data_IF_691138859881
#
_entry.id   IF_691138859881
#
_cell.length_a   1.000
_cell.length_b   1.000
_cell.length_c   1.000
_cell.angle_alpha   90.00
_cell.angle_beta   90.00
_cell.angle_gamma   90.00
#
_symmetry.space_group_name_H-M   'P 1'
#
loop_
_entity.id
_entity.type
_entity.pdbx_description
1 polymer ?
#
# COMPACT_ATOMS: atom_id res chain seq x y z
N UNK A 1 -16.94 44.30 -32.04
CA UNK A 1 -18.00 44.06 -32.28
C UNK A 1 -17.75 42.11 -32.72
N UNK A 2 -16.74 41.15 -32.31
CA UNK A 2 -16.74 39.84 -32.57
C UNK A 2 -16.00 39.28 -31.55
N UNK A 3 -16.94 38.85 -31.00
CA UNK A 3 -16.82 38.10 -29.23
C UNK A 3 -16.61 36.54 -29.94
N UNK A 4 -15.48 35.76 -29.62
CA UNK A 4 -14.93 34.54 -29.92
C UNK A 4 -14.62 33.92 -28.93
N UNK A 5 -15.98 33.35 -27.93
CA UNK A 5 -16.47 32.65 -26.62
C UNK A 5 -15.91 31.01 -27.44
N UNK A 6 -14.55 30.44 -26.89
CA UNK A 6 -14.31 29.48 -27.32
C UNK A 6 -14.55 29.02 -25.97
N UNK A 7 -15.57 28.08 -26.11
CA UNK A 7 -16.47 27.13 -24.92
C UNK A 7 -15.42 26.68 -24.60
N UNK A 8 -14.91 26.70 -23.24
CA UNK A 8 -15.02 25.54 -22.40
C UNK A 8 -15.80 24.57 -22.22
N UNK A 9 -15.28 23.33 -22.61
CA UNK A 9 -16.13 21.92 -22.54
C UNK A 9 -15.93 21.96 -20.89
N UNK A 10 -17.59 22.16 -20.65
CA UNK A 10 -17.97 21.53 -19.13
C UNK A 10 -18.43 20.31 -18.64
N UNK A 11 -17.68 19.10 -19.73
CA UNK A 11 -17.50 17.79 -19.36
C UNK A 11 -15.87 17.64 -18.55
N UNK A 12 -15.50 18.43 -17.94
CA UNK A 12 -14.38 18.72 -16.87
C UNK A 12 -14.89 17.73 -15.58
N UNK A 13 -15.11 16.34 -15.42
CA UNK A 13 -15.12 15.86 -14.27
C UNK A 13 -14.24 16.30 -13.55
N UNK A 14 -14.09 17.19 -12.85
CA UNK A 14 -13.67 18.18 -11.56
C UNK A 14 -13.04 16.55 -10.96
N UNK A 15 -11.88 16.04 -11.00
CA UNK A 15 -11.43 14.55 -10.67
C UNK A 15 -11.31 14.68 -9.57
N UNK A 16 -11.80 14.23 -8.51
CA UNK A 16 -11.69 13.90 -7.27
C UNK A 16 -11.42 14.97 -6.02
N UNK A 17 -11.71 15.62 -5.86
CA UNK A 17 -11.04 16.36 -4.50
C UNK A 17 -9.65 16.84 -4.94
N UNK A 18 -8.92 17.83 -5.69
CA UNK A 18 -7.59 18.19 -5.34
C UNK A 18 -6.98 17.37 -5.28
N UNK A 19 -5.76 16.86 -6.29
CA UNK A 19 -4.09 16.41 -5.67
C UNK A 19 -3.93 17.83 -5.49
N UNK A 20 -2.43 17.79 -4.33
CA UNK A 20 -2.14 19.01 -3.45
C UNK A 20 -1.54 19.33 -5.09
N UNK A 21 -1.88 20.55 -5.64
CA UNK A 21 -1.01 21.24 -6.79
C UNK A 21 -2.55 20.90 -8.58
N UNK A 22 -2.76 21.79 -8.43
CA UNK A 22 -3.78 21.24 -10.22
C UNK A 22 -1.86 21.79 -10.82
N UNK A 23 -1.82 20.39 -12.10
CA UNK A 23 -1.40 20.28 -13.12
C UNK A 23 -0.59 21.46 -13.81
N UNK A 24 0.01 22.28 -14.27
CA UNK A 24 0.64 23.05 -15.12
C UNK A 24 0.25 22.58 -16.82
N UNK A 25 -1.15 22.76 -17.00
CA UNK A 25 -0.96 22.13 -18.57
C UNK A 25 -0.73 23.42 -19.60
N UNK A 26 0.64 23.78 -20.38
CA UNK A 26 1.14 24.84 -20.98
C UNK A 26 0.44 24.30 -22.59
N UNK A 27 0.44 25.40 -23.38
CA UNK A 27 -0.32 25.61 -24.60
C UNK A 27 -0.02 24.44 -26.07
N UNK A 28 1.04 23.88 -25.26
CA UNK A 28 2.45 23.37 -26.33
C UNK A 28 2.05 21.86 -26.11
N UNK A 29 1.43 21.50 -24.97
CA UNK A 29 1.32 20.00 -24.38
C UNK A 29 0.39 19.09 -25.84
N UNK A 30 1.08 18.35 -26.16
CA UNK A 30 0.14 17.17 -26.89
C UNK A 30 -1.50 16.86 -26.11
N UNK A 31 -2.40 17.14 -26.42
CA UNK A 31 -3.73 17.33 -25.74
C UNK A 31 -3.88 15.30 -25.49
N UNK A 32 -3.29 14.42 -26.17
CA UNK A 32 -3.62 13.07 -26.41
C UNK A 32 -2.59 12.74 -25.70
N UNK A 33 -1.61 13.46 -24.80
CA UNK A 33 -0.89 12.61 -23.90
C UNK A 33 -0.90 13.54 -22.33
N UNK A 34 -1.36 14.33 -22.42
CA UNK A 34 -1.54 15.38 -21.17
C UNK A 34 -2.89 15.35 -20.27
N UNK A 35 -2.68 14.99 -19.63
CA UNK A 35 -4.17 15.69 -18.84
C UNK A 35 -3.92 16.81 -17.70
N UNK A 36 -4.76 16.79 -16.48
CA UNK A 36 -4.44 17.62 -15.26
C UNK A 36 -3.78 16.70 -14.01
N UNK A 37 -3.91 15.70 -14.44
CA UNK A 37 -3.58 14.07 -13.21
C UNK A 37 -1.60 13.86 -13.73
N UNK A 38 -1.47 14.12 -15.47
CA UNK A 38 -0.02 13.85 -15.84
C UNK A 38 0.57 15.22 -16.23
N UNK A 39 -0.18 15.96 -15.89
CA UNK A 39 0.61 17.58 -15.98
C UNK A 39 1.91 17.83 -14.73
N UNK A 40 3.05 18.14 -14.92
CA UNK A 40 3.65 19.07 -13.78
C UNK A 40 3.06 19.44 -12.70
N UNK A 41 3.50 19.13 -11.68
CA UNK A 41 2.65 19.79 -10.35
C UNK A 41 2.57 21.57 -10.32
N UNK A 42 2.18 22.35 -10.38
CA UNK A 42 2.37 24.23 -9.92
C UNK A 42 2.61 24.10 -8.69
N UNK A 43 2.65 23.16 -7.72
CA UNK A 43 3.09 23.31 -6.39
C UNK A 43 3.22 22.02 -5.32
N UNK A 44 4.14 21.84 -4.83
CA UNK A 44 4.58 20.67 -3.74
C UNK A 44 4.96 21.08 -2.89
N UNK A 45 3.58 20.09 -1.92
CA UNK A 45 3.21 20.77 -0.68
C UNK A 45 3.60 19.70 0.39
N UNK A 46 3.99 18.44 -0.33
CA UNK A 46 3.95 17.28 1.16
C UNK A 46 5.72 17.64 1.39
N UNK A 47 5.76 17.31 2.87
CA UNK A 47 6.67 17.46 3.75
C UNK A 47 7.07 16.57 4.40
N UNK A 48 8.38 15.67 5.08
CA UNK A 48 8.43 14.86 5.51
C UNK A 48 7.58 13.98 6.01
N UNK A 49 6.62 14.53 7.29
CA UNK A 49 5.44 14.03 7.75
C UNK A 49 4.64 13.55 6.60
N UNK A 50 3.94 13.97 5.55
CA UNK A 50 3.33 13.31 4.78
C UNK A 50 3.90 12.01 4.31
N UNK A 51 5.49 12.20 3.83
CA UNK A 51 5.50 10.81 3.24
C UNK A 51 6.05 9.44 4.32
N UNK A 52 5.96 10.07 5.56
CA UNK A 52 6.11 9.15 6.78
C UNK A 52 4.95 8.70 6.76
N UNK A 53 3.69 9.43 7.10
CA UNK A 53 2.51 8.66 7.20
C UNK A 53 1.72 8.12 5.97
N UNK A 54 2.41 8.79 4.77
CA UNK A 54 2.10 7.16 3.72
C UNK A 54 2.74 6.41 4.23
N UNK A 55 4.02 6.08 4.21
CA UNK A 55 4.66 4.85 4.61
C UNK A 55 3.93 4.02 6.14
N UNK A 56 3.67 4.54 7.25
CA UNK A 56 2.66 3.97 7.77
C UNK A 56 1.62 3.46 7.50
N UNK A 57 0.62 4.17 7.04
CA UNK A 57 -0.77 3.87 6.27
C UNK A 57 -0.25 2.90 5.43
N UNK A 58 0.73 1.90 4.71
CA UNK A 58 1.10 1.27 3.91
C UNK A 58 1.61 -0.04 4.74
N UNK A 59 2.23 0.35 5.55
CA UNK A 59 3.28 -1.20 6.22
C UNK A 59 2.14 -1.41 7.68
N UNK A 60 0.89 -0.89 7.70
CA UNK A 60 0.05 -1.16 8.56
C UNK A 60 -0.95 -1.41 7.80
N UNK A 61 -0.96 -2.90 7.44
CA UNK A 61 -2.09 -3.62 6.80
C UNK A 61 -2.21 -4.66 6.75
N UNK A 62 -2.95 -5.33 7.06
CA UNK A 62 -3.37 -7.00 7.75
C UNK A 62 -2.50 -7.60 6.36
N UNK A 63 -2.00 -7.62 5.11
CA UNK A 63 -0.77 -8.28 4.74
C UNK A 63 0.22 -8.08 4.97
N UNK A 64 0.68 -6.53 5.52
CA UNK A 64 1.67 -6.52 5.80
C UNK A 64 2.49 -7.46 7.01
N UNK A 65 1.66 -7.80 8.34
CA UNK A 65 1.28 -8.49 9.41
C UNK A 65 1.31 -10.03 8.93
N UNK A 66 0.58 -10.01 7.92
CA UNK A 66 0.91 -11.93 7.14
C UNK A 66 1.87 -11.87 7.16
N UNK A 67 2.42 -11.18 6.24
CA UNK A 67 3.61 -11.22 5.24
C UNK A 67 4.55 -11.76 6.69
N UNK A 68 4.98 -10.70 7.08
CA UNK A 68 5.77 -10.57 8.54
C UNK A 68 5.66 -11.62 9.18
N UNK A 69 4.47 -12.34 9.78
CA UNK A 69 4.18 -13.60 10.43
C UNK A 69 4.91 -14.24 9.64
N UNK A 70 4.46 -14.74 8.06
CA UNK A 70 5.32 -15.64 7.13
C UNK A 70 6.62 -16.19 7.00
N UNK A 71 7.52 -14.96 7.93
CA UNK A 71 8.76 -15.06 7.16
C UNK A 71 9.50 -15.76 9.07
N UNK A 72 8.84 -16.10 10.19
CA UNK A 72 8.84 -17.20 11.60
C UNK A 72 8.52 -18.15 10.97
N UNK A 73 7.97 -18.63 10.06
CA UNK A 73 7.54 -19.88 9.37
C UNK A 73 8.15 -20.14 8.32
N UNK A 74 9.54 -19.56 7.78
CA UNK A 74 10.50 -20.49 7.82
C UNK A 74 11.63 -21.09 7.82
N UNK A 75 11.31 -21.37 9.43
CA UNK A 75 12.44 -21.92 10.28
C UNK A 75 13.85 -21.58 10.77
N UNK A 76 13.82 -19.96 10.64
CA UNK A 76 14.56 -19.13 10.55
C UNK A 76 14.55 -18.49 12.17
N UNK A 77 15.57 -18.26 13.08
CA UNK A 77 15.74 -18.01 14.53
C UNK A 77 15.55 -16.26 14.41
N UNK A 78 14.35 -15.68 15.44
CA UNK A 78 13.70 -14.57 14.89
C UNK A 78 14.60 -13.10 15.36
N UNK A 79 15.71 -13.23 15.19
CA UNK A 79 16.92 -11.90 15.06
C UNK A 79 17.24 -12.40 13.64
N UNK A 80 17.45 -13.52 13.04
CA UNK A 80 17.71 -13.64 11.65
C UNK A 80 16.76 -13.22 10.97
N UNK A 81 15.39 -13.42 10.82
CA UNK A 81 14.32 -12.77 10.49
C UNK A 81 14.40 -11.10 10.77
N UNK A 82 14.49 -10.38 11.67
CA UNK A 82 14.46 -9.01 12.22
C UNK A 82 15.59 -8.78 11.07
N UNK A 83 16.89 -9.34 10.87
CA UNK A 83 18.22 -8.66 9.94
C UNK A 83 17.78 -8.91 8.47
N UNK A 84 17.01 -10.10 8.35
CA UNK A 84 16.63 -10.19 6.95
C UNK A 84 15.64 -8.79 6.54
N UNK A 85 14.79 -8.85 7.27
CA UNK A 85 14.02 -7.23 7.39
C UNK A 85 13.99 -6.17 7.70
N UNK A 86 15.29 -5.90 8.42
CA UNK A 86 16.21 -4.50 8.41
C UNK A 86 16.61 -4.52 6.74
N UNK A 87 17.51 -5.59 5.95
CA UNK A 87 18.19 -5.40 5.32
C UNK A 87 17.30 -5.27 3.79
N UNK A 88 16.46 -5.80 3.64
CA UNK A 88 15.34 -5.79 2.83
C UNK A 88 14.64 -4.67 3.00
N UNK A 89 14.06 -3.72 3.94
CA UNK A 89 13.40 -2.69 4.14
C UNK A 89 14.74 -1.70 3.60
N UNK A 90 16.15 -1.80 4.12
CA UNK A 90 16.95 -0.42 4.05
C UNK A 90 17.50 -1.14 1.95
N UNK A 91 17.28 -2.15 1.28
CA UNK A 91 17.57 -2.21 -0.27
C UNK A 91 15.96 -1.38 -0.75
N UNK A 92 14.61 -1.75 -0.53
CA UNK A 92 13.78 -0.68 -0.58
C UNK A 92 13.70 1.05 -0.40
N UNK A 93 14.73 0.96 0.51
CA UNK A 93 14.74 2.58 0.79
C UNK A 93 16.03 2.70 0.00
N UNK A 94 16.61 2.45 -0.39
CA UNK A 94 17.47 2.97 -1.47
C UNK A 94 16.71 3.07 -2.82
N UNK A 95 16.34 2.02 -3.33
CA UNK A 95 15.02 2.16 -4.64
C UNK A 95 14.16 2.86 -4.41
N UNK A 96 13.82 3.57 -3.29
CA UNK A 96 12.30 4.44 -3.22
C UNK A 96 13.03 5.35 -3.84
N UNK A 97 13.95 6.55 -3.52
CA UNK A 97 14.80 7.49 -3.21
C UNK A 97 15.25 7.49 -4.68
N UNK A 98 16.13 6.73 -5.55
CA UNK A 98 16.25 6.45 -6.57
C UNK A 98 14.97 6.48 -7.49
N UNK A 99 14.01 5.92 -7.47
CA UNK A 99 12.72 6.49 -8.30
C UNK A 99 11.90 7.92 -7.98
N UNK A 100 11.77 8.08 -7.20
CA UNK A 100 11.36 9.29 -5.67
C UNK A 100 11.90 10.89 -7.14
N UNK A 101 12.89 10.48 -6.97
CA UNK A 101 14.46 11.55 -7.62
C UNK A 101 13.37 12.41 -8.95
N UNK A 102 13.23 11.45 -10.02
CA UNK A 102 13.11 12.21 -11.08
C UNK A 102 11.96 12.87 -10.94
N UNK A 103 10.78 11.82 -10.57
CA UNK A 103 9.34 12.49 -10.32
C UNK A 103 8.79 13.59 -9.22
N UNK A 104 10.31 13.65 -8.41
CA UNK A 104 10.11 15.27 -7.36
C UNK A 104 10.50 15.99 -8.42
N UNK A 105 11.79 15.95 -9.33
CA UNK A 105 12.31 17.20 -9.29
C UNK A 105 11.51 17.85 -10.89
N UNK A 106 10.68 17.26 -11.28
CA UNK A 106 9.32 17.28 -12.44
C UNK A 106 8.38 17.50 -12.28
N UNK A 107 7.68 17.14 -11.06
CA UNK A 107 6.40 17.15 -10.84
C UNK A 107 5.76 15.95 -11.21
N UNK A 108 5.77 15.45 -12.12
CA UNK A 108 4.83 14.06 -12.81
C UNK A 108 4.91 12.82 -12.18
N UNK A 109 4.28 12.31 -12.40
CA UNK A 109 3.42 11.05 -11.74
C UNK A 109 4.94 9.52 -12.30
N UNK A 110 4.97 8.73 -11.92
CA UNK A 110 5.76 7.50 -12.27
C UNK A 110 5.09 7.32 -14.12
N UNK A 111 4.04 7.31 -14.56
CA UNK A 111 3.91 6.64 -16.30
C UNK A 111 4.53 7.95 -17.07
N UNK A 112 4.75 8.73 -16.49
CA UNK A 112 5.33 10.20 -17.62
C UNK A 112 6.81 10.18 -17.10
N UNK A 113 7.26 9.78 -16.32
CA UNK A 113 8.80 9.68 -16.51
C UNK A 113 8.67 8.12 -17.12
N UNK A 114 8.17 7.01 -17.02
CA UNK A 114 8.73 5.96 -18.23
C UNK A 114 8.89 5.99 -19.08
N UNK A 115 8.17 7.18 -19.75
CA UNK A 115 8.12 7.62 -21.21
C UNK A 115 9.69 8.01 -21.55
N UNK A 116 10.41 8.59 -21.15
CA UNK A 116 12.08 8.96 -20.83
C UNK A 116 12.92 7.41 -21.48
N UNK A 117 12.43 6.44 -20.95
CA UNK A 117 12.92 5.12 -20.75
C UNK A 117 12.80 4.30 -21.85
N UNK A 118 11.08 4.04 -22.07
CA UNK A 118 10.21 3.34 -22.90
C UNK A 118 10.04 3.84 -24.35
N UNK A 119 9.63 5.24 -24.43
CA UNK A 119 9.08 5.98 -25.05
C UNK A 119 7.81 6.16 -24.61
N UNK A 120 6.99 7.25 -25.60
CA UNK A 120 5.34 7.08 -25.33
C UNK A 120 4.28 5.95 -25.49
N UNK A 121 4.50 5.50 -26.19
CA UNK A 121 4.23 3.85 -26.71
C UNK A 121 4.38 2.88 -25.84
N UNK A 122 6.01 2.73 -25.25
CA UNK A 122 6.00 1.71 -24.39
C UNK A 122 5.99 1.82 -23.29
N UNK A 123 5.92 3.05 -22.74
CA UNK A 123 5.47 3.18 -21.65
C UNK A 123 4.16 2.58 -21.15
N UNK A 124 3.11 2.12 -22.03
CA UNK A 124 2.25 1.27 -21.52
C UNK A 124 2.02 0.27 -21.34
N UNK A 125 3.38 -0.66 -21.68
CA UNK A 125 3.57 -1.84 -20.80
C UNK A 125 3.67 -1.93 -19.29
N UNK A 126 4.45 -0.82 -19.09
CA UNK A 126 4.81 -0.94 -17.19
C UNK A 126 3.61 -0.14 -16.59
N UNK A 127 2.83 0.23 -17.44
CA UNK A 127 1.83 1.36 -16.94
C UNK A 127 0.71 0.02 -16.78
N UNK A 128 0.88 -0.65 -17.77
CA UNK A 128 -0.35 -2.12 -17.78
C UNK A 128 -0.11 -2.97 -16.56
N UNK A 129 0.82 -3.52 -16.38
CA UNK A 129 1.54 -4.31 -15.01
C UNK A 129 1.00 -3.56 -14.09
N UNK A 130 1.57 -2.80 -13.65
CA UNK A 130 1.09 -1.46 -12.52
C UNK A 130 0.14 -1.41 -12.00
N UNK A 131 -0.92 -1.59 -13.08
CA UNK A 131 -2.44 -1.23 -12.89
C UNK A 131 -2.74 -2.86 -12.73
N UNK A 132 -2.30 -3.85 -13.18
CA UNK A 132 -2.88 -5.07 -13.00
C UNK A 132 -2.47 -5.84 -12.00
N UNK A 133 -1.13 -5.54 -11.48
CA UNK A 133 -0.38 -5.45 -10.31
C UNK A 133 -1.79 -4.81 -9.19
N UNK A 134 -1.97 -3.51 -8.96
CA UNK A 134 -2.80 -2.97 -8.01
C UNK A 134 -4.84 -3.12 -7.88
N UNK A 135 -4.97 -4.07 -9.26
CA UNK A 135 -6.17 -4.84 -8.77
C UNK A 135 -5.99 -6.55 -8.05
N UNK A 136 -5.47 -6.86 -8.02
CA UNK A 136 -4.62 -7.94 -7.57
C UNK A 136 -4.38 -7.83 -5.96
N UNK A 137 -3.57 -6.76 -5.84
CA UNK A 137 -3.35 -6.12 -4.17
C UNK A 137 -4.87 -5.69 -3.77
N UNK A 138 -6.06 -5.27 -4.51
CA UNK A 138 -6.93 -4.47 -3.83
C UNK A 138 -7.70 -5.74 -3.66
N UNK A 139 -7.78 -6.96 -4.49
CA UNK A 139 -8.98 -8.48 -4.05
C UNK A 139 -7.88 -8.92 -2.85
N UNK A 140 -6.68 -8.86 -3.10
CA UNK A 140 -6.08 -9.61 -1.80
C UNK A 140 -6.33 -8.81 -0.44
N UNK A 141 -6.22 -7.38 0.02
CA UNK A 141 -6.31 -6.78 0.89
C UNK A 141 -8.09 -6.91 1.03
N UNK A 142 -8.88 -6.67 0.17
CA UNK A 142 -10.09 -7.17 0.72
C UNK A 142 -10.63 -8.40 1.31
N UNK A 143 -9.90 -9.52 1.06
CA UNK A 143 -10.04 -10.81 1.19
C UNK A 143 -9.69 -10.86 2.79
N UNK A 144 -8.18 -10.17 2.48
CA UNK A 144 -7.67 -10.32 4.30
C UNK A 144 -8.83 -9.53 5.08
N UNK A 145 -9.61 -8.50 5.10
CA UNK A 145 -10.33 -7.85 5.65
C UNK A 145 -11.27 -8.85 5.86
N UNK A 146 -11.69 -9.64 4.35
CA UNK A 146 -13.11 -10.59 4.54
C UNK A 146 -13.25 -11.10 5.89
N UNK A 147 -11.93 -11.96 5.59
CA UNK A 147 -11.45 -13.32 6.93
C UNK A 147 -11.85 -12.47 7.79
N UNK A 148 -11.31 -11.62 8.52
CA UNK A 148 -11.19 -11.07 9.83
C UNK A 148 -12.98 -10.89 9.91
N UNK A 149 -13.15 -10.39 9.02
CA UNK A 149 -15.27 -10.07 9.23
C UNK A 149 -15.88 -11.55 9.81
N UNK A 150 -15.66 -12.55 8.65
CA UNK A 150 -16.05 -13.58 8.90
C UNK A 150 -16.19 -14.13 10.33
N UNK A 151 -14.54 -14.36 10.68
CA UNK A 151 -14.52 -14.51 12.60
C UNK A 151 -15.57 -13.80 13.51
N UNK A 152 -15.13 -12.34 12.97
CA UNK A 152 -16.58 -11.29 13.77
C UNK A 152 -17.91 -12.29 13.51
N UNK A 153 -18.10 -12.09 12.98
CA UNK A 153 -19.63 -12.64 11.94
C UNK A 153 -20.17 -14.13 13.05
N UNK A 154 -18.90 -15.19 12.47
CA UNK A 154 -19.39 -16.29 13.68
C UNK A 154 -19.46 -16.38 15.18
N UNK A 155 -18.54 -15.07 15.53
CA UNK A 155 -18.39 -14.90 17.13
C UNK A 155 -19.95 -14.13 17.32
N UNK A 156 -20.60 -13.76 16.81
CA UNK A 156 -21.51 -13.22 17.37
C UNK A 156 -22.95 -13.89 16.62
N UNK A 157 -22.91 -14.77 15.52
CA UNK A 157 -23.80 -15.34 14.88
C UNK A 157 -23.60 -16.65 14.74
N UNK A 158 -23.29 -17.96 16.17
CA UNK A 158 -22.68 -19.08 15.62
C UNK A 158 -23.52 -19.76 14.58
N UNK A 159 -24.95 -20.07 14.50
CA UNK A 159 -25.32 -20.66 13.48
C UNK A 159 -25.05 -20.28 12.23
N UNK A 160 -24.34 -19.56 11.95
CA UNK A 160 -23.52 -19.50 10.43
C UNK A 160 -22.27 -20.34 10.49
N UNK A 161 -21.93 -20.87 11.52
CA UNK A 161 -20.95 -21.90 11.45
C UNK A 161 -21.38 -22.99 9.85
N UNK A 162 -22.16 -23.20 9.43
CA UNK A 162 -22.12 -24.32 8.51
C UNK A 162 -21.85 -24.00 7.43
N UNK A 163 -22.23 -22.80 6.97
CA UNK A 163 -21.67 -21.97 5.90
C UNK A 163 -20.01 -21.48 5.93
N UNK A 164 -19.45 -20.86 6.86
CA UNK A 164 -18.22 -20.96 6.90
C UNK A 164 -17.49 -22.10 6.26
N UNK A 165 -17.92 -23.52 5.69
CA UNK A 165 -17.02 -24.68 5.46
C UNK A 165 -17.05 -24.36 3.99
N UNK A 166 -15.99 -24.78 3.36
CA UNK A 166 -15.49 -24.67 2.06
C UNK A 166 -16.01 -25.79 2.16
N UNK A 167 -16.51 -27.20 2.70
CA UNK A 167 -16.31 -28.30 1.76
C UNK A 167 -17.94 -29.04 1.72
N UNK A 168 -18.82 -27.77 2.44
CA UNK A 168 -19.94 -27.94 2.23
C UNK A 168 -20.77 -26.41 1.35
N UNK A 169 -20.10 -25.51 1.75
CA UNK A 169 -20.78 -24.53 0.38
C UNK A 169 -19.73 -23.49 0.07
N UNK A 170 -18.86 -24.12 -0.30
CA UNK A 170 -17.95 -23.53 -0.82
C UNK A 170 -17.63 -23.93 -2.69
N UNK A 171 -17.31 -22.18 -2.65
CA UNK A 171 -17.05 -21.81 -4.32
C UNK A 171 -15.55 -21.74 -5.02
N UNK A 172 -14.79 -21.72 -5.54
CA UNK A 172 -13.25 -21.38 -5.76
C UNK A 172 -12.73 -21.24 -4.69
N UNK A 173 -12.29 -22.15 -3.96
CA UNK A 173 -11.61 -21.86 -2.39
C UNK A 173 -12.11 -20.97 -1.39
N UNK A 174 -13.61 -20.22 -1.41
CA UNK A 174 -13.91 -19.35 -0.48
C UNK A 174 -15.66 -20.18 -0.08
N UNK A 175 -15.61 -20.45 0.99
CA UNK A 175 -16.91 -20.34 1.75
C UNK A 175 -17.71 -19.39 1.20
N UNK A 176 -19.32 -19.83 1.43
CA UNK A 176 -20.27 -18.95 0.86
C UNK A 176 -20.32 -17.86 1.96
N UNK A 177 -19.88 -18.44 2.98
CA UNK A 177 -19.94 -17.19 4.39
C UNK A 177 -19.13 -16.17 4.05
N UNK A 178 -17.62 -16.23 3.22
CA UNK A 178 -16.48 -15.79 2.92
C UNK A 178 -16.63 -14.87 1.78
N UNK A 179 -17.74 -15.54 0.66
CA UNK A 179 -17.94 -14.94 -0.38
C UNK A 179 -19.20 -13.88 -0.13
N UNK A 180 -19.93 -13.69 1.00
CA UNK A 180 -20.82 -12.73 1.56
C UNK A 180 -19.89 -11.92 2.06
N UNK A 181 -19.38 -11.92 2.97
CA UNK A 181 -18.37 -11.07 3.68
C UNK A 181 -17.46 -10.54 2.78
N UNK A 182 -16.88 -11.07 1.79
CA UNK A 182 -16.11 -10.21 0.50
C UNK A 182 -16.44 -9.44 -0.25
N UNK A 183 -17.79 -9.99 -1.13
CA UNK A 183 -19.08 -8.86 -1.65
C UNK A 183 -19.64 -7.49 -0.47
N UNK A 184 -19.91 -8.16 0.73
CA UNK A 184 -20.16 -6.47 1.17
C UNK A 184 -19.21 -5.56 1.35
N UNK A 185 -17.63 -6.43 1.47
CA UNK A 185 -16.36 -5.69 2.19
C UNK A 185 -16.49 -4.44 0.71
N UNK A 186 -16.41 -5.77 -0.18
CA UNK A 186 -15.67 -5.02 -1.90
C UNK A 186 -17.31 -3.64 -2.24
N UNK A 187 -18.26 -3.95 -1.94
CA UNK A 187 -19.30 -3.06 -2.08
C UNK A 187 -19.43 -1.56 -1.36
N UNK A 188 -19.07 -2.06 -0.32
CA UNK A 188 -18.95 -0.79 1.03
C UNK A 188 -17.55 -0.13 0.98
N UNK A 189 -16.65 -0.83 0.28
CA UNK A 189 -15.72 -0.19 -0.18
C UNK A 189 -15.66 0.89 -1.50
N UNK A 190 -16.49 0.53 -2.27
CA UNK A 190 -17.02 1.02 -3.61
C UNK A 190 -17.40 2.11 -3.29
N UNK A 191 -18.87 2.17 -2.55
CA UNK A 191 -19.53 3.01 -1.63
C UNK A 191 -18.90 4.49 -1.27
N UNK A 192 -17.49 3.80 0.02
CA UNK A 192 -16.92 4.87 0.25
C UNK A 192 -16.03 5.35 -0.61
N UNK A 193 -15.38 4.85 -2.10
CA UNK A 193 -14.57 5.65 -3.00
C UNK A 193 -15.52 6.77 -3.71
N UNK A 194 -16.93 6.54 -3.79
CA UNK A 194 -17.93 7.32 -4.47
C UNK A 194 -18.26 8.69 -3.72
N UNK A 195 -18.13 9.03 -2.05
CA UNK A 195 -18.06 9.96 -1.57
C UNK A 195 -17.13 10.79 -1.22
N UNK A 196 -16.10 10.79 -2.09
CA UNK A 196 -14.86 11.23 -2.82
C UNK A 196 -13.58 11.09 -2.02
N UNK A 197 -12.60 11.95 -2.31
CA UNK A 197 -11.06 11.76 -1.31
C UNK A 197 -10.96 12.19 0.05
N UNK A 198 -12.11 13.38 0.49
CA UNK A 198 -11.97 14.30 1.40
C UNK A 198 -12.25 13.37 2.76
N UNK A 199 -13.47 12.55 2.34
CA UNK A 199 -14.42 11.78 3.25
C UNK A 199 -13.19 10.30 3.88
N UNK A 200 -12.68 9.86 2.28
CA UNK A 200 -11.25 9.16 2.64
C UNK A 200 -10.46 9.30 3.64
N UNK A 201 -9.70 10.75 3.57
CA UNK A 201 -8.99 11.42 4.44
C UNK A 201 -9.21 11.53 5.40
N UNK A 202 -10.45 11.99 6.02
CA UNK A 202 -11.15 12.33 7.51
C UNK A 202 -11.08 10.86 8.17
N UNK A 203 -11.82 9.74 7.34
CA UNK A 203 -11.98 8.60 7.90
C UNK A 203 -10.49 7.94 7.87
N UNK A 204 -9.67 8.02 7.39
CA UNK A 204 -7.90 7.46 7.57
C UNK A 204 -7.29 8.54 8.39
N UNK A 205 -7.53 9.57 8.48
CA UNK A 205 -6.99 10.14 10.05
C UNK A 205 -7.47 9.77 11.32
N UNK A 206 -8.61 9.42 11.10
CA UNK A 206 -9.23 8.99 12.28
C UNK A 206 -8.78 7.45 12.68
N UNK A 207 -9.18 6.87 11.70
CA UNK A 207 -8.35 5.25 11.56
C UNK A 207 -6.98 4.76 11.90
N UNK A 208 -6.28 5.59 11.83
CA UNK A 208 -4.45 5.71 12.07
C UNK A 208 -4.38 5.52 13.27
N UNK A 209 -4.38 6.40 14.21
CA UNK A 209 -4.48 6.60 15.82
C UNK A 209 -5.31 5.66 16.52
N UNK A 210 -6.25 5.54 15.98
CA UNK A 210 -7.23 4.34 16.59
C UNK A 210 -6.44 3.04 16.76
N UNK A 211 -6.47 2.70 15.08
CA UNK A 211 -5.02 1.38 15.02
C UNK A 211 -4.24 0.89 16.16
N UNK A 212 -3.07 1.94 16.65
CA UNK A 212 -1.75 1.98 17.45
C UNK A 212 -3.04 1.72 18.96
N UNK A 213 -4.11 2.82 19.10
CA UNK A 213 -4.22 2.19 20.75
C UNK A 213 -4.95 0.41 20.75
N UNK A 214 -5.80 0.71 19.62
CA UNK A 214 -5.90 -0.94 19.91
C UNK A 214 -4.68 -2.00 19.56
N UNK A 215 -3.93 -1.95 18.85
CA UNK A 215 -2.63 -2.70 18.92
C UNK A 215 -1.98 -2.45 20.21
N UNK A 216 -1.80 -1.61 20.61
CA UNK A 216 -0.87 -1.59 22.36
C UNK A 216 -1.49 -2.45 23.57
N UNK A 217 -3.41 -2.00 22.92
CA UNK A 217 -4.15 -2.37 24.07
C UNK A 217 -4.48 -4.14 23.91
N UNK A 218 -4.52 -4.59 22.75
CA UNK A 218 -4.19 -6.19 22.35
C UNK A 218 -3.00 -6.60 22.81
N UNK A 219 -1.78 -6.00 22.77
CA UNK A 219 -0.54 -6.41 22.70
C UNK A 219 -0.46 -6.34 24.67
N UNK A 220 -0.91 -5.16 25.30
CA UNK A 220 -0.87 -5.71 26.52
C UNK A 220 -1.77 -6.77 27.38
N UNK A 221 -3.17 -7.13 26.37
CA UNK A 221 -3.87 -7.95 26.97
C UNK A 221 -3.48 -9.26 26.74
N UNK A 222 -2.99 -9.51 25.43
CA UNK A 222 -2.22 -10.79 25.11
C UNK A 222 -0.95 -10.82 26.06
N UNK A 223 0.27 -10.34 26.81
CA UNK A 223 0.65 -10.19 27.74
C UNK A 223 0.27 -10.67 28.95
N UNK A 224 -0.83 -10.14 29.18
CA UNK A 224 -1.49 -10.40 30.70
C UNK A 224 -2.43 -11.74 30.68
N UNK A 225 -2.76 -12.32 29.52
CA UNK A 225 -2.88 -13.71 29.25
C UNK A 225 -1.91 -14.81 29.61
N UNK A 226 -0.99 -14.58 28.53
CA UNK A 226 0.10 -15.79 28.39
C UNK A 226 1.06 -15.69 29.71
N UNK A 227 1.06 -13.99 30.75
CA UNK A 227 2.41 -14.01 30.99
C UNK A 227 3.81 -13.51 30.47
N UNK A 228 4.37 -12.94 31.33
CA UNK A 228 5.56 -12.30 30.97
C UNK A 228 6.63 -13.27 30.34
N UNK A 229 6.53 -14.59 31.23
CA UNK A 229 7.36 -15.55 31.05
C UNK A 229 7.20 -16.47 29.64
N UNK A 230 6.05 -15.74 28.78
CA UNK A 230 5.65 -16.39 27.87
C UNK A 230 6.25 -15.71 26.64
N UNK A 231 6.72 -14.74 26.45
CA UNK A 231 7.50 -13.73 25.66
C UNK A 231 8.53 -14.61 25.15
N UNK A 232 8.46 -15.62 24.47
CA UNK A 232 10.02 -16.36 23.57
C UNK A 232 9.92 -15.38 22.30
N UNK A 233 11.30 -14.67 22.02
CA UNK A 233 11.78 -13.85 21.30
C UNK A 233 11.74 -14.94 19.57
N UNK A 234 11.57 -16.43 20.14
CA UNK A 234 11.49 -17.26 19.10
C UNK A 234 10.22 -17.84 18.48
N UNK A 235 9.43 -17.01 17.65
CA UNK A 235 8.20 -17.51 17.88
C UNK A 235 7.81 -19.01 17.15
N UNK A 236 8.65 -19.02 16.39
CA UNK A 236 8.65 -20.82 15.56
C UNK A 236 9.58 -21.54 15.73
N UNK A 237 9.42 -22.92 15.12
CA UNK A 237 10.55 -24.08 15.75
C UNK A 237 11.49 -23.32 14.79
N UNK A 238 12.88 -23.21 15.12
CA UNK A 238 14.40 -23.10 14.60
C UNK A 238 14.88 -24.55 13.88
N UNK A 239 14.48 -24.81 13.11
CA UNK A 239 15.04 -25.64 12.05
C UNK A 239 16.37 -25.46 11.22
N UNK A 240 16.66 -24.00 10.83
CA UNK A 240 17.81 -23.77 10.58
C UNK A 240 18.98 -22.81 11.44
N UNK A 241 20.20 -23.43 11.50
CA UNK A 241 21.67 -22.88 12.36
C UNK A 241 22.77 -22.45 11.61
N UNK A 242 23.73 -21.66 12.19
CA UNK A 242 24.84 -21.92 11.10
C UNK A 242 24.89 -21.01 9.37
N UNK A 243 25.54 -21.97 8.73
CA UNK A 243 25.66 -21.24 7.65
C UNK A 243 24.76 -21.88 7.01
N UNK A 244 23.55 -23.14 7.68
CA UNK A 244 22.19 -23.36 7.13
C UNK A 244 21.17 -22.60 6.66
N UNK A 245 21.46 -21.14 7.60
CA UNK A 245 20.63 -20.51 7.52
C UNK A 245 20.50 -19.42 6.40
N UNK A 246 21.49 -19.15 5.99
CA UNK A 246 22.00 -18.27 5.23
C UNK A 246 21.15 -18.50 3.62
N UNK A 247 20.62 -19.56 3.40
CA UNK A 247 19.83 -18.93 1.43
C UNK A 247 18.87 -19.34 2.03
N UNK A 248 18.39 -19.23 3.32
CA UNK A 248 16.88 -18.92 3.61
C UNK A 248 16.78 -17.69 3.92
N UNK A 249 17.63 -16.92 4.82
CA UNK A 249 17.84 -15.27 5.34
C UNK A 249 17.67 -14.88 3.84
N UNK A 250 18.54 -15.08 2.79
CA UNK A 250 18.66 -14.54 1.61
C UNK A 250 17.10 -14.67 1.02
N UNK A 251 16.48 -15.85 0.72
CA UNK A 251 15.08 -15.99 0.50
C UNK A 251 14.22 -14.87 1.39
N UNK A 252 14.58 -14.83 2.96
CA UNK A 252 13.48 -14.07 3.19
C UNK A 252 13.61 -12.58 2.67
N UNK A 253 15.33 -12.17 2.70
CA UNK A 253 15.47 -10.51 2.10
C UNK A 253 14.35 -10.70 1.31
N UNK A 254 14.83 -11.67 -0.17
CA UNK A 254 14.37 -11.53 -1.40
C UNK A 254 12.22 -11.05 -1.18
N UNK A 255 11.75 -11.86 -0.32
CA UNK A 255 10.57 -11.94 0.10
C UNK A 255 10.24 -10.33 0.71
N UNK A 256 10.98 -9.78 1.48
CA UNK A 256 10.94 -8.41 1.67
C UNK A 256 10.58 -7.25 1.22
N UNK A 257 11.65 -7.29 -0.49
CA UNK A 257 11.81 -6.55 -1.06
C UNK A 257 10.96 -7.06 -2.80
N UNK A 258 10.22 -7.98 -2.31
CA UNK A 258 9.07 -8.39 -3.31
C UNK A 258 7.87 -7.60 -2.79
N UNK A 259 7.63 -7.76 -1.96
CA UNK A 259 6.07 -7.44 -1.08
C UNK A 259 6.28 -5.73 -1.24
N UNK A 260 7.61 -5.17 -1.35
CA UNK A 260 7.56 -3.75 -1.44
C UNK A 260 7.63 -3.38 -2.77
N UNK A 261 7.80 -4.03 -3.50
CA UNK A 261 8.49 -3.76 -5.04
C UNK A 261 7.11 -3.17 -5.73
N UNK A 262 5.79 -3.35 -5.90
CA UNK A 262 5.07 -2.68 -6.18
C UNK A 262 5.16 -0.94 -5.74
N UNK A 263 4.94 -0.70 -4.48
CA UNK A 263 4.72 0.36 -4.12
C UNK A 263 6.29 1.19 -3.96
N UNK A 264 7.50 0.92 -4.11
CA UNK A 264 8.76 0.84 -4.61
C UNK A 264 8.71 1.93 -5.72
N UNK A 265 8.35 0.65 -7.04
CA UNK A 265 8.67 1.43 -8.33
C UNK A 265 7.55 2.70 -8.76
N UNK A 266 6.54 2.55 -7.94
CA UNK A 266 5.10 3.12 -8.42
C UNK A 266 5.70 4.84 -7.28
N UNK A 267 6.27 4.81 -6.68
CA UNK A 267 6.88 5.52 -5.30
C UNK A 267 6.88 7.45 -5.86
N UNK A 268 7.53 7.03 -7.55
CA UNK A 268 7.13 8.44 -7.91
C UNK A 268 5.86 8.92 -8.56
N UNK A 269 4.67 8.26 -8.16
CA UNK A 269 3.10 8.84 -8.23
C UNK A 269 3.09 9.80 -6.68
N UNK A 270 3.85 9.46 -5.93
CA UNK A 270 3.58 10.19 -3.96
C UNK A 270 4.80 11.37 -4.68
N UNK A 271 5.85 10.98 -5.01
CA UNK A 271 6.97 11.53 -4.55
C UNK A 271 7.06 13.25 -5.42
N UNK A 272 6.33 13.18 -6.65
CA UNK A 272 5.55 14.45 -7.19
C UNK A 272 5.57 15.70 -6.22
N UNK A 273 4.78 15.03 -5.46
CA UNK A 273 4.03 16.12 -4.49
C UNK A 273 4.72 16.93 -3.34
N UNK A 274 6.13 15.82 -2.98
CA UNK A 274 7.37 16.50 -2.76
C UNK A 274 8.03 17.82 -2.92
N UNK A 275 7.96 18.54 -1.25
CA UNK A 275 8.37 20.12 -1.29
C UNK A 275 10.27 19.78 -2.00
N UNK A 276 10.48 19.15 -1.61
CA UNK A 276 11.94 18.66 -2.00
C UNK A 276 12.43 17.24 -1.48
N UNK A 277 13.53 16.98 -2.16
CA UNK A 277 13.97 15.84 -2.14
C UNK A 277 14.93 15.01 -1.10
N UNK A 278 15.04 16.53 -0.18
CA UNK A 278 15.53 15.91 1.16
C UNK A 278 14.12 15.82 2.37
N UNK A 279 13.33 16.49 2.46
CA UNK A 279 12.00 16.05 2.74
C UNK A 279 11.59 14.95 2.14
N UNK A 280 11.46 14.39 1.17
CA UNK A 280 11.05 12.69 0.53
C UNK A 280 11.89 11.83 1.29
N UNK A 281 13.19 12.09 1.02
CA UNK A 281 14.72 11.25 1.74
C UNK A 281 14.14 11.11 3.46
N UNK A 282 14.10 12.28 4.36
CA UNK A 282 13.57 12.13 5.21
C UNK A 282 12.66 10.73 6.07
N UNK A 283 11.41 11.39 5.25
CA UNK A 283 10.36 10.90 5.39
C UNK A 283 10.29 9.28 4.94
N UNK A 284 11.08 8.92 3.82
CA UNK A 284 11.43 7.58 3.39
C UNK A 284 12.34 6.70 4.96
N UNK A 285 12.99 7.51 5.30
CA UNK A 285 13.94 7.06 6.21
C UNK A 285 13.11 6.92 7.61
N UNK A 286 12.22 7.59 7.86
CA UNK A 286 11.36 7.30 8.61
C UNK A 286 10.02 6.47 8.77
N UNK A 287 9.93 6.38 7.59
CA UNK A 287 8.72 5.69 7.59
C UNK A 287 8.76 3.93 6.74
N UNK A 288 10.60 3.59 6.53
CA UNK A 288 10.75 2.26 6.12
C UNK A 288 11.87 1.60 7.28
N UNK A 289 12.94 2.27 7.20
CA UNK A 289 13.67 1.19 8.31
C UNK A 289 13.59 1.62 9.58
N UNK A 290 13.05 2.73 10.05
CA UNK A 290 13.06 3.52 11.49
C UNK A 290 11.86 3.31 12.25
#
# INVERSE_FOLDING_TARGET
MADTTVGMSSDLVEAAGMPVGSGEIKPEYDPRLTNEDLAPLRKQTWGSYNIFAFWMSDVHSVGGYVTAGSLFALGLSSWQVLVSLLIGITIVYFFCNLVAKPSQLTGVPYPVICRTVFGVLGANVPAIIRGAIAVAWYGIQTYLASAALDVVVLKLFPALMPYADVDRYGFLGLPLLGWCTYALLWVLQAAVFWTGMETIRKFIDFCGPAVYVVMIVLTGYLIYQAGWGAINLNLGEVSYTGLSAVPVMLGAIALVVSYFSGPMLNFGDFSRYGRSFRAVKRGNLLGLPV
#
